data_IF_047378148794
#
_entry.id   IF_047378148794
#
_cell.length_a   1.000
_cell.length_b   1.000
_cell.length_c   1.000
_cell.angle_alpha   90.00
_cell.angle_beta   90.00
_cell.angle_gamma   90.00
#
_symmetry.space_group_name_H-M   'P 1'
#
loop_
_entity.id
_entity.type
_entity.pdbx_description
1 polymer ?
#
# COMPACT_ATOMS: atom_id res chain seq x y z
N UNK A 1 -32.30 63.73 26.82
CA UNK A 1 -31.65 62.45 27.20
C UNK A 1 -32.65 61.69 27.04
N UNK A 2 -33.63 61.50 25.98
CA UNK A 2 -33.93 60.33 25.54
C UNK A 2 -33.54 60.01 24.35
N UNK A 3 -33.06 59.78 23.40
CA UNK A 3 -32.14 60.53 22.74
C UNK A 3 -30.88 59.17 22.39
N UNK A 4 -29.99 59.63 23.64
CA UNK A 4 -28.85 58.96 23.56
C UNK A 4 -28.88 57.40 23.84
N UNK A 5 -29.87 56.99 24.55
CA UNK A 5 -29.97 55.69 25.09
C UNK A 5 -30.82 54.29 24.04
N UNK A 6 -31.46 55.20 22.93
CA UNK A 6 -32.07 54.57 21.78
C UNK A 6 -31.03 54.63 20.85
N UNK A 7 -29.79 55.05 20.87
CA UNK A 7 -28.72 54.57 19.65
C UNK A 7 -28.17 53.88 20.56
N UNK A 8 -27.98 53.56 21.84
CA UNK A 8 -26.86 52.61 22.45
C UNK A 8 -27.21 50.91 22.26
N UNK A 9 -28.67 50.81 22.30
CA UNK A 9 -29.36 49.78 22.66
C UNK A 9 -29.46 49.27 21.14
N UNK A 10 -29.45 50.13 20.05
CA UNK A 10 -29.42 49.78 18.53
C UNK A 10 -27.95 48.75 17.81
N UNK A 11 -26.72 49.54 18.87
CA UNK A 11 -25.90 49.13 18.27
C UNK A 11 -25.56 48.04 18.88
N UNK A 12 -25.57 47.45 20.32
CA UNK A 12 -25.61 46.42 20.80
C UNK A 12 -26.69 45.35 20.15
N UNK A 13 -27.57 45.44 19.73
CA UNK A 13 -28.14 43.98 18.70
C UNK A 13 -27.53 44.01 17.64
N UNK A 14 -27.08 45.19 16.73
CA UNK A 14 -26.04 44.86 15.72
C UNK A 14 -25.10 44.62 15.69
N UNK A 15 -24.31 44.30 16.90
CA UNK A 15 -22.95 43.38 17.19
C UNK A 15 -23.53 42.43 17.49
N UNK A 16 -23.80 41.95 18.24
CA UNK A 16 -24.68 40.80 19.25
C UNK A 16 -25.49 39.71 17.52
N UNK A 17 -25.80 40.52 17.01
CA UNK A 17 -26.24 39.46 15.38
C UNK A 17 -25.17 39.28 14.90
N UNK A 18 -24.54 40.32 14.26
CA UNK A 18 -23.31 40.32 13.44
C UNK A 18 -22.01 38.67 14.29
N UNK A 19 -22.00 38.75 15.34
CA UNK A 19 -21.00 37.95 16.14
C UNK A 19 -21.88 36.81 15.89
N UNK A 20 -23.17 36.85 16.33
CA UNK A 20 -23.76 35.11 15.65
C UNK A 20 -23.72 35.07 14.32
N UNK A 21 -24.02 35.56 13.58
CA UNK A 21 -23.46 35.24 12.11
C UNK A 21 -22.68 35.07 11.71
N UNK A 22 -21.65 35.15 12.40
CA UNK A 22 -20.05 35.36 12.15
C UNK A 22 -19.91 33.77 12.63
N UNK A 23 -20.25 33.72 14.07
CA UNK A 23 -20.21 32.63 14.88
C UNK A 23 -20.38 30.97 14.02
N UNK A 24 -21.74 31.47 13.48
CA UNK A 24 -22.85 30.12 12.51
C UNK A 24 -21.94 29.86 11.60
N UNK A 25 -21.40 30.90 10.41
CA UNK A 25 -20.70 31.08 9.60
C UNK A 25 -19.29 30.07 9.96
N UNK A 26 -18.56 30.64 11.20
CA UNK A 26 -17.21 30.00 11.37
C UNK A 26 -17.66 28.14 12.32
N UNK A 27 -18.67 27.91 12.79
CA UNK A 27 -19.49 26.62 12.55
C UNK A 27 -19.58 25.95 11.45
N UNK A 28 -20.38 26.59 10.67
CA UNK A 28 -19.87 25.80 8.92
C UNK A 28 -19.12 25.66 8.52
N UNK A 29 -18.04 26.87 8.66
CA UNK A 29 -16.75 25.94 8.08
C UNK A 29 -15.90 25.26 8.58
N UNK A 30 -16.44 24.81 10.26
CA UNK A 30 -15.49 23.85 10.75
C UNK A 30 -16.49 22.39 10.83
N UNK A 31 -17.67 22.41 10.39
CA UNK A 31 -18.35 21.38 9.89
C UNK A 31 -18.05 20.66 8.83
N UNK A 32 -17.69 21.87 7.70
CA UNK A 32 -17.29 21.56 6.17
C UNK A 32 -16.21 20.47 6.54
N UNK A 33 -15.19 21.57 7.19
CA UNK A 33 -14.30 21.12 7.40
C UNK A 33 -13.53 19.66 7.72
N UNK A 34 -14.48 19.19 9.27
CA UNK A 34 -14.54 18.01 9.48
C UNK A 34 -14.86 17.12 8.38
N UNK A 35 -15.89 17.00 7.64
CA UNK A 35 -16.47 16.22 6.64
C UNK A 35 -15.53 15.97 5.77
N UNK A 36 -14.56 16.94 5.18
CA UNK A 36 -13.58 16.96 3.92
C UNK A 36 -12.41 16.14 4.53
N UNK A 37 -12.06 15.82 5.86
CA UNK A 37 -11.49 15.16 6.68
C UNK A 37 -11.45 13.78 6.59
N UNK A 38 -12.65 13.04 6.49
CA UNK A 38 -12.94 11.50 6.09
C UNK A 38 -12.78 10.89 4.64
N UNK A 39 -12.18 11.31 4.23
CA UNK A 39 -11.90 10.68 2.27
C UNK A 39 -11.11 9.75 2.38
N UNK A 40 -11.18 8.57 2.25
CA UNK A 40 -10.69 7.42 2.24
C UNK A 40 -9.19 7.62 1.75
N UNK A 41 -8.31 7.30 2.81
CA UNK A 41 -6.35 7.35 1.16
C UNK A 41 -6.29 6.57 0.24
N UNK A 42 -6.58 7.23 -1.06
CA UNK A 42 -7.07 6.16 -1.98
C UNK A 42 -5.29 5.77 -2.45
N UNK A 43 -5.17 4.47 -2.75
CA UNK A 43 -4.36 3.58 -3.05
C UNK A 43 -4.11 2.88 -4.51
N UNK A 44 -2.75 2.74 -4.93
CA UNK A 44 -3.22 1.94 -6.37
C UNK A 44 -2.17 0.71 -5.93
N UNK A 45 -2.72 -0.77 -6.34
CA UNK A 45 -1.89 -2.01 -6.41
C UNK A 45 -1.37 -1.33 -8.11
N UNK A 46 -0.05 -1.98 -8.26
CA UNK A 46 0.91 -1.76 -9.10
C UNK A 46 1.75 -3.29 -8.72
N UNK A 47 1.21 -4.23 -10.22
CA UNK A 47 2.19 -5.66 -9.96
C UNK A 47 3.55 -5.30 -10.10
N UNK A 48 4.42 -5.41 -9.13
CA UNK A 48 5.55 -6.02 -8.85
C UNK A 48 6.58 -6.89 -10.17
N UNK A 49 7.69 -5.91 -10.24
CA UNK A 49 8.52 -6.94 -11.70
C UNK A 49 8.31 -7.85 -11.38
N UNK A 50 8.21 -9.08 -12.39
CA UNK A 50 8.45 -10.85 -12.02
C UNK A 50 10.11 -10.79 -12.19
N UNK A 51 10.46 -12.23 -11.40
CA UNK A 51 11.84 -12.50 -11.48
C UNK A 51 12.68 -12.23 -12.44
N UNK A 52 13.46 -11.13 -11.76
CA UNK A 52 14.71 -11.28 -12.85
C UNK A 52 15.53 -12.11 -13.36
N UNK A 53 16.41 -11.51 -14.41
CA UNK A 53 17.03 -12.99 -15.43
C UNK A 53 17.90 -14.13 -14.46
N UNK A 54 17.51 -13.46 -13.22
CA UNK A 54 18.52 -14.62 -12.34
C UNK A 54 17.58 -15.31 -11.66
N UNK A 55 16.23 -15.82 -11.82
CA UNK A 55 15.19 -16.59 -11.21
C UNK A 55 15.88 -17.66 -10.17
N UNK A 56 16.48 -18.13 -9.07
CA UNK A 56 16.80 -19.51 -8.60
C UNK A 56 15.84 -20.44 -9.58
N UNK A 57 16.65 -21.69 -9.39
CA UNK A 57 15.92 -23.09 -10.14
C UNK A 57 14.69 -23.13 -9.01
N UNK A 58 13.89 -23.86 -9.38
CA UNK A 58 12.50 -24.21 -8.68
C UNK A 58 13.17 -25.35 -7.15
N UNK A 59 12.35 -24.65 -5.90
CA UNK A 59 12.92 -25.76 -4.90
C UNK A 59 12.74 -26.80 -5.30
N UNK A 60 11.93 -27.27 -6.45
CA UNK A 60 11.18 -29.01 -6.49
C UNK A 60 12.31 -29.63 -7.62
N UNK A 61 12.92 -28.98 -8.24
CA UNK A 61 14.36 -29.33 -8.80
C UNK A 61 14.78 -30.93 -8.35
N UNK A 62 14.83 -31.95 -8.76
CA UNK A 62 15.62 -32.81 -8.38
C UNK A 62 16.40 -33.48 -9.45
N UNK A 63 18.07 -33.35 -9.00
CA UNK A 63 19.06 -34.03 -9.97
C UNK A 63 19.08 -35.43 -9.54
N UNK A 64 19.13 -35.94 -10.30
CA UNK A 64 19.41 -38.06 -9.87
C UNK A 64 20.27 -38.42 -10.87
N UNK A 65 21.29 -39.13 -11.14
CA UNK A 65 22.18 -39.95 -11.67
C UNK A 65 21.85 -41.96 -11.52
N UNK A 66 21.84 -42.34 -12.71
CA UNK A 66 21.72 -43.82 -12.52
C UNK A 66 22.89 -44.26 -11.84
N UNK A 67 22.63 -45.44 -11.21
CA UNK A 67 24.06 -46.00 -10.28
C UNK A 67 24.08 -47.56 -10.80
N UNK A 68 22.85 -47.97 -11.38
CA UNK A 68 22.96 -49.59 -12.18
C UNK A 68 22.30 -49.46 -13.45
N UNK A 69 23.02 -48.54 -14.12
CA UNK A 69 23.08 -48.61 -15.68
C UNK A 69 21.47 -48.79 -16.13
N UNK A 70 20.94 -47.80 -15.50
CA UNK A 70 19.43 -47.88 -15.85
C UNK A 70 19.33 -46.71 -17.73
N UNK A 71 18.50 -47.48 -18.14
CA UNK A 71 18.37 -47.15 -19.71
C UNK A 71 17.41 -45.73 -19.87
N UNK A 72 17.60 -44.43 -20.34
CA UNK A 72 17.07 -43.20 -20.80
C UNK A 72 15.74 -43.54 -20.30
N UNK A 73 14.64 -44.11 -20.70
CA UNK A 73 13.67 -44.77 -20.86
C UNK A 73 13.55 -44.83 -19.28
N UNK A 74 13.96 -45.91 -19.18
CA UNK A 74 13.69 -46.60 -17.46
C UNK A 74 13.69 -45.45 -16.65
N UNK A 75 14.36 -44.20 -16.69
CA UNK A 75 14.93 -43.09 -16.10
C UNK A 75 13.55 -42.14 -16.19
N UNK A 76 12.88 -42.01 -17.33
CA UNK A 76 11.79 -40.85 -17.42
C UNK A 76 10.35 -41.71 -16.84
N UNK A 77 10.50 -42.87 -16.81
CA UNK A 77 9.29 -44.00 -16.64
C UNK A 77 9.43 -43.90 -15.16
N UNK A 78 10.94 -44.31 -14.05
CA UNK A 78 11.19 -43.86 -12.58
C UNK A 78 11.04 -42.72 -12.37
N UNK A 79 11.26 -41.45 -13.12
CA UNK A 79 10.90 -39.94 -12.39
C UNK A 79 9.48 -39.87 -12.40
N UNK A 80 9.02 -40.24 -13.64
CA UNK A 80 7.55 -39.93 -13.54
C UNK A 80 6.56 -40.74 -12.44
N UNK A 81 6.79 -41.88 -12.33
CA UNK A 81 6.12 -42.31 -11.17
C UNK A 81 6.48 -42.30 -9.66
N UNK A 82 8.01 -41.88 -9.65
CA UNK A 82 8.40 -40.88 -8.51
C UNK A 82 7.78 -39.64 -7.87
N UNK A 83 7.66 -39.14 -9.41
CA UNK A 83 6.80 -37.59 -9.02
C UNK A 83 5.30 -37.85 -8.75
N UNK A 84 4.59 -38.99 -9.31
CA UNK A 84 3.31 -39.10 -8.95
C UNK A 84 2.97 -39.62 -7.55
N UNK A 85 4.10 -40.51 -7.40
CA UNK A 85 4.24 -41.27 -5.61
C UNK A 85 4.25 -40.13 -4.39
N UNK A 86 5.12 -39.33 -4.91
CA UNK A 86 5.45 -37.98 -4.27
C UNK A 86 4.61 -37.16 -3.94
N UNK A 87 3.68 -36.31 -5.24
CA UNK A 87 2.43 -36.08 -5.22
C UNK A 87 1.42 -36.74 -4.40
N UNK A 88 1.45 -38.12 -4.05
CA UNK A 88 0.24 -38.61 -3.69
C UNK A 88 0.20 -39.06 -2.08
N UNK A 89 1.90 -38.68 -1.48
CA UNK A 89 2.11 -38.86 -0.16
C UNK A 89 2.45 -37.61 0.45
N UNK A 90 2.41 -36.61 -0.27
CA UNK A 90 2.38 -34.96 0.01
C UNK A 90 1.46 -34.29 0.22
N UNK A 91 0.13 -34.41 -0.90
CA UNK A 91 -0.53 -34.22 -0.99
C UNK A 91 -0.20 -32.44 -2.10
N UNK A 92 0.99 -32.26 -2.66
CA UNK A 92 1.41 -31.12 -2.82
C UNK A 92 1.76 -31.37 -4.29
N UNK A 93 1.24 -30.58 -5.27
CA UNK A 93 1.39 -30.62 -7.03
C UNK A 93 2.34 -29.31 -6.96
N UNK A 94 3.79 -29.41 -7.29
CA UNK A 94 4.94 -28.10 -7.77
C UNK A 94 4.10 -27.35 -8.86
N UNK A 95 3.19 -28.10 -9.67
CA UNK A 95 2.72 -27.63 -10.82
C UNK A 95 1.59 -26.46 -10.43
N UNK A 96 0.99 -26.65 -9.52
CA UNK A 96 -0.43 -25.42 -9.33
C UNK A 96 0.43 -24.65 -7.88
N UNK A 97 1.21 -24.83 -7.50
CA UNK A 97 0.89 -24.26 -6.20
C UNK A 97 1.96 -22.90 -6.08
N UNK A 98 2.69 -22.26 -6.59
CA UNK A 98 2.97 -21.03 -6.42
C UNK A 98 2.37 -20.04 -7.23
N UNK A 99 1.97 -18.99 -6.28
CA UNK A 99 1.51 -17.90 -6.54
C UNK A 99 3.15 -16.55 -7.24
N UNK A 100 2.57 -16.81 -8.94
CA UNK A 100 3.72 -16.11 -9.22
C UNK A 100 4.50 -14.76 -9.15
N UNK A 101 5.31 -14.34 -9.20
CA UNK A 101 5.84 -13.08 -8.78
C UNK A 101 5.50 -12.36 -9.31
N UNK A 102 4.78 -12.31 -10.70
CA UNK A 102 4.27 -11.52 -11.13
C UNK A 102 2.82 -10.79 -10.40
N UNK A 103 2.87 -11.89 -9.67
CA UNK A 103 1.03 -11.51 -9.09
C UNK A 103 1.66 -10.74 -7.57
N UNK A 104 2.67 -10.42 -6.97
CA UNK A 104 2.94 -9.65 -5.81
C UNK A 104 2.85 -8.31 -6.47
N UNK A 105 2.25 -7.75 -5.20
CA UNK A 105 1.74 -6.08 -5.46
C UNK A 105 2.65 -5.30 -4.60
N UNK A 106 2.60 -3.78 -4.97
CA UNK A 106 3.08 -2.90 -4.33
C UNK A 106 2.57 -2.04 -4.52
N UNK A 107 2.34 -1.33 -3.24
CA UNK A 107 1.12 -0.02 -2.81
C UNK A 107 1.83 1.18 -3.16
N UNK A 108 1.36 1.77 -4.16
CA UNK A 108 1.53 3.07 -4.44
C UNK A 108 0.58 4.07 -3.97
N UNK A 109 0.92 5.05 -2.86
CA UNK A 109 -0.44 6.21 -2.76
C UNK A 109 -0.51 7.24 -3.93
N UNK A 110 -1.91 7.74 -3.61
CA UNK A 110 -2.73 8.32 -5.13
C UNK A 110 -3.42 9.56 -4.00
N UNK A 111 -3.26 10.53 -4.57
CA UNK A 111 -2.40 11.11 -5.35
C UNK A 111 -0.90 10.84 -5.30
N UNK A 112 0.19 11.64 -5.80
CA UNK A 112 1.54 11.12 -5.46
C UNK A 112 2.19 12.00 -4.41
N UNK A 113 3.05 11.65 -3.17
CA UNK A 113 3.40 12.47 -2.46
C UNK A 113 4.30 13.85 -2.99
N UNK A 114 3.69 14.81 -2.12
CA UNK A 114 3.63 16.18 -2.61
C UNK A 114 2.76 17.08 -3.20
N UNK A 115 1.60 16.19 -3.39
CA UNK A 115 0.72 16.92 -4.53
C UNK A 115 0.11 17.66 -3.42
N UNK A 116 -0.61 17.08 -1.87
CA UNK A 116 -1.39 18.08 -1.02
C UNK A 116 -0.41 19.65 -0.89
N UNK A 117 0.69 18.88 -0.40
CA UNK A 117 1.58 19.58 -0.29
C UNK A 117 1.53 20.91 -1.38
N UNK A 118 1.37 20.76 -2.66
CA UNK A 118 1.55 21.71 -3.97
C UNK A 118 0.16 22.37 -3.94
N UNK A 119 -0.88 21.46 -3.77
CA UNK A 119 -2.25 22.14 -3.98
C UNK A 119 -2.45 23.15 -2.60
N UNK A 120 -2.59 22.49 -1.67
CA UNK A 120 -2.80 23.28 -0.51
C UNK A 120 -1.74 24.53 -0.22
N UNK A 121 -0.81 24.31 -0.75
CA UNK A 121 0.26 26.06 -0.63
C UNK A 121 -0.26 26.86 -1.91
N UNK A 122 -0.63 26.18 -3.03
CA UNK A 122 -1.33 27.51 -3.96
C UNK A 122 -2.69 28.19 -3.55
N UNK A 123 -3.72 27.19 -2.93
CA UNK A 123 -4.98 27.69 -2.56
C UNK A 123 -4.94 28.40 -1.23
N UNK A 124 -3.68 28.34 -0.48
CA UNK A 124 -3.06 28.59 0.82
C UNK A 124 -2.70 30.22 0.46
N UNK A 125 -1.88 30.68 -0.55
CA UNK A 125 -1.70 31.58 -1.44
C UNK A 125 -2.50 32.55 -1.49
N UNK A 126 -3.86 31.67 -2.45
CA UNK A 126 -4.81 32.70 -3.54
C UNK A 126 -5.73 33.51 -1.82
N UNK A 127 -6.11 32.52 -1.04
CA UNK A 127 -6.69 32.86 0.25
C UNK A 127 -5.92 33.94 1.17
N UNK A 128 -4.86 33.50 1.43
CA UNK A 128 -4.17 34.40 2.13
C UNK A 128 -3.58 36.13 1.37
N UNK A 129 -3.70 36.42 0.44
CA UNK A 129 -3.81 37.18 -0.78
C UNK A 129 -5.13 37.93 -0.68
N UNK A 130 -6.14 37.27 -0.56
CA UNK A 130 -7.46 37.70 -0.47
C UNK A 130 -7.44 38.44 0.89
N UNK A 131 -7.51 37.59 2.24
CA UNK A 131 -8.02 38.13 3.56
C UNK A 131 -7.04 39.24 3.31
N UNK A 132 -5.39 38.76 3.08
CA UNK A 132 -4.61 40.58 2.76
C UNK A 132 -4.81 41.56 2.85
N UNK A 133 -5.66 41.22 1.82
CA UNK A 133 -6.19 42.81 1.00
C UNK A 133 -5.32 43.20 -0.03
N UNK A 134 -5.80 44.54 0.01
CA UNK A 134 -4.69 45.53 -1.31
C UNK A 134 -3.58 46.26 -0.56
N UNK A 135 -3.30 46.03 0.73
CA UNK A 135 -2.20 46.28 1.33
C UNK A 135 -1.29 45.56 1.97
N UNK A 136 -1.85 44.41 2.09
CA UNK A 136 -0.96 42.86 2.46
C UNK A 136 -1.11 42.00 1.74
N UNK A 137 -1.86 41.74 0.74
CA UNK A 137 -1.45 40.59 -0.12
C UNK A 137 -0.68 39.84 -0.50
N UNK A 138 0.75 40.31 -0.39
CA UNK A 138 1.95 39.74 -0.46
C UNK A 138 2.15 39.21 1.03
N UNK A 139 1.92 39.46 2.00
CA UNK A 139 2.48 38.99 3.37
C UNK A 139 1.55 37.76 3.64
N UNK A 140 0.09 37.80 3.45
CA UNK A 140 -1.70 37.07 3.44
C UNK A 140 -0.50 35.94 2.58
N UNK A 141 -0.34 36.61 0.98
CA UNK A 141 0.09 35.07 0.44
C UNK A 141 0.97 34.47 1.38
N UNK A 142 1.87 34.84 1.68
CA UNK A 142 3.26 33.59 1.91
C UNK A 142 2.68 33.34 3.10
N UNK A 143 2.42 33.74 4.23
CA UNK A 143 1.22 32.94 5.59
C UNK A 143 0.69 31.50 5.02
N UNK A 144 -0.32 32.34 4.24
CA UNK A 144 -1.06 31.21 4.00
C UNK A 144 -0.76 30.19 3.09
N UNK A 145 0.26 30.49 2.03
CA UNK A 145 1.14 29.35 1.41
C UNK A 145 1.76 28.48 2.18
N UNK A 146 2.68 29.13 3.27
CA UNK A 146 3.43 28.06 4.58
C UNK A 146 2.20 27.44 5.13
N UNK A 147 1.21 28.13 5.79
CA UNK A 147 0.55 27.61 6.50
C UNK A 147 -0.62 26.08 5.82
N UNK A 148 -0.62 26.39 4.25
CA UNK A 148 -1.27 25.30 3.04
C UNK A 148 -0.16 24.53 3.09
N UNK A 149 0.83 24.65 3.07
CA UNK A 149 2.07 23.82 2.78
C UNK A 149 2.28 22.73 3.73
N UNK A 150 2.22 23.28 4.63
CA UNK A 150 2.45 22.31 6.36
C UNK A 150 1.09 21.35 6.29
N UNK A 151 0.17 21.84 6.20
CA UNK A 151 -1.09 21.26 5.75
C UNK A 151 -0.50 19.65 4.74
N UNK A 152 -0.65 20.11 3.91
CA UNK A 152 -0.66 19.78 2.32
C UNK A 152 0.47 18.02 2.61
N UNK A 153 1.49 18.90 3.73
CA UNK A 153 3.05 17.90 4.15
C UNK A 153 2.55 17.26 4.92
N UNK A 154 1.38 17.21 5.60
CA UNK A 154 1.05 16.02 7.08
C UNK A 154 0.34 15.44 6.11
N UNK A 155 -1.00 15.61 5.48
CA UNK A 155 -1.63 15.17 4.52
C UNK A 155 -0.79 14.01 3.95
N UNK A 156 0.00 14.47 2.76
CA UNK A 156 1.04 13.64 2.29
C UNK A 156 1.77 12.42 2.97
N UNK A 157 2.15 12.80 3.80
CA UNK A 157 3.05 11.95 5.14
C UNK A 157 1.84 10.77 5.53
N UNK A 158 0.79 11.17 5.73
CA UNK A 158 -0.11 9.95 6.44
C UNK A 158 -0.45 9.18 5.45
N UNK A 159 -0.74 9.44 4.18
CA UNK A 159 -1.41 8.75 3.09
C UNK A 159 0.19 7.56 2.50
N UNK A 160 1.43 8.37 2.64
CA UNK A 160 2.87 7.27 2.76
C UNK A 160 3.06 6.18 3.64
N UNK A 161 2.05 6.80 4.72
CA UNK A 161 2.08 5.84 6.25
C UNK A 161 1.25 4.65 5.85
N UNK A 162 0.10 5.32 5.67
CA UNK A 162 -0.58 3.90 5.06
C UNK A 162 -0.70 3.12 3.89
N UNK A 163 0.44 3.78 3.02
CA UNK A 163 0.20 2.79 1.92
C UNK A 163 1.72 1.94 2.86
N UNK A 164 2.23 2.29 3.03
CA UNK A 164 3.43 1.39 3.64
C UNK A 164 3.19 0.19 4.77
N UNK A 165 2.10 0.54 5.85
CA UNK A 165 1.19 -0.15 6.36
C UNK A 165 1.08 -1.51 5.39
N UNK A 166 0.25 -1.10 4.76
CA UNK A 166 -0.31 -2.08 3.45
C UNK A 166 0.75 -2.74 2.96
N UNK A 167 1.39 -2.33 2.68
CA UNK A 167 2.70 -2.80 1.82
C UNK A 167 3.69 -3.88 2.56
N UNK A 168 3.42 -3.59 3.93
CA UNK A 168 4.51 -4.42 5.25
C UNK A 168 2.93 -5.52 5.28
N UNK A 169 2.04 -5.47 5.26
CA UNK A 169 0.59 -6.30 5.03
C UNK A 169 1.01 -6.94 4.40
N UNK A 170 0.77 -6.91 2.73
CA UNK A 170 1.02 -7.57 1.55
C UNK A 170 2.52 -8.14 1.69
N UNK A 171 3.73 -8.18 2.40
CA UNK A 171 4.87 -8.70 2.27
C UNK A 171 5.11 -9.65 3.75
N UNK A 172 4.39 -9.27 4.61
CA UNK A 172 4.26 -10.81 5.35
C UNK A 172 2.90 -11.60 5.43
N UNK A 173 2.23 -11.43 4.21
CA UNK A 173 1.31 -11.98 3.70
C UNK A 173 2.47 -13.49 2.81
N UNK A 174 2.39 -12.51 1.83
CA UNK A 174 3.36 -13.49 0.45
C UNK A 174 4.67 -13.80 1.59
N UNK A 175 5.05 -13.70 2.28
CA UNK A 175 6.94 -14.29 2.76
C UNK A 175 5.15 -15.50 3.94
N UNK A 176 4.61 -15.24 4.32
CA UNK A 176 3.81 -16.44 4.90
C UNK A 176 3.19 -17.55 3.85
N UNK A 177 2.61 -17.39 2.75
CA UNK A 177 2.75 -18.21 1.94
C UNK A 177 4.13 -19.32 1.01
N UNK A 178 4.88 -18.08 0.83
CA UNK A 178 6.19 -18.49 0.23
C UNK A 178 6.82 -19.67 1.53
N UNK A 179 7.12 -18.75 2.71
CA UNK A 179 7.13 -20.17 3.54
C UNK A 179 6.17 -21.41 3.49
N UNK A 180 5.23 -21.89 3.40
CA UNK A 180 4.25 -22.50 3.33
C UNK A 180 4.67 -23.40 2.08
N UNK A 181 4.65 -22.82 0.96
CA UNK A 181 4.67 -22.83 -0.15
C UNK A 181 6.72 -24.35 0.15
N UNK A 182 7.61 -23.53 0.33
CA UNK A 182 9.10 -23.90 0.58
C UNK A 182 8.97 -25.23 1.81
N UNK A 183 7.93 -25.19 2.67
CA UNK A 183 7.83 -26.31 3.41
C UNK A 183 7.02 -27.51 2.35
N UNK A 184 6.18 -27.30 1.89
CA UNK A 184 5.45 -28.40 1.21
C UNK A 184 6.46 -28.88 0.21
N UNK A 185 7.27 -28.04 -0.82
CA UNK A 185 8.33 -28.16 -1.99
C UNK A 185 9.36 -29.13 -0.97
N UNK A 186 9.76 -28.97 -0.06
CA UNK A 186 11.30 -29.24 1.20
C UNK A 186 10.25 -31.52 1.21
N UNK A 187 9.01 -31.26 1.33
CA UNK A 187 8.49 -32.60 1.89
C UNK A 187 8.31 -33.56 0.44
N UNK A 188 7.67 -32.68 -0.44
CA UNK A 188 7.83 -33.27 -1.98
C UNK A 188 9.06 -33.80 -2.78
N UNK A 189 10.10 -33.23 -2.41
CA UNK A 189 11.81 -33.21 -2.77
C UNK A 189 12.49 -34.55 -1.94
N UNK A 190 12.17 -34.44 -0.72
CA UNK A 190 12.50 -35.51 0.19
C UNK A 190 11.54 -36.51 -0.38
N UNK A 191 10.26 -37.05 -0.32
CA UNK A 191 9.84 -38.26 -0.81
C UNK A 191 9.80 -38.57 -2.09
N UNK A 192 10.46 -37.67 -3.44
CA UNK A 192 10.94 -37.80 -4.50
C UNK A 192 12.47 -38.27 -4.44
N UNK A 193 12.93 -38.01 -3.58
CA UNK A 193 14.08 -38.36 -3.64
C UNK A 193 14.57 -39.54 -2.98
N UNK A 194 13.34 -40.31 -1.65
CA UNK A 194 13.59 -41.13 -0.96
C UNK A 194 13.24 -42.59 -1.93
N UNK A 195 12.07 -42.41 -3.19
CA UNK A 195 11.63 -43.04 -4.11
C UNK A 195 12.79 -43.33 -5.11
N UNK A 196 13.17 -42.21 -5.76
CA UNK A 196 14.71 -42.21 -6.94
C UNK A 196 15.93 -42.80 -6.13
N UNK A 197 16.11 -42.73 -4.77
CA UNK A 197 17.01 -43.68 -4.49
C UNK A 197 16.70 -45.66 -3.83
N UNK A 198 15.90 -45.76 -3.53
CA UNK A 198 15.10 -46.60 -3.66
C UNK A 198 15.12 -47.52 -4.80
N UNK A 199 14.76 -46.75 -5.80
CA UNK A 199 14.92 -47.62 -7.70
C UNK A 199 16.40 -47.31 -8.11
N UNK A 200 17.29 -47.33 -7.05
CA UNK A 200 19.35 -47.28 -7.69
C UNK A 200 19.49 -46.14 -8.17
N UNK A 201 18.92 -45.18 -7.91
CA UNK A 201 19.39 -43.76 -8.50
C UNK A 201 20.19 -42.72 -7.62
N UNK A 202 21.68 -42.08 -7.84
CA UNK A 202 22.24 -41.53 -6.92
C UNK A 202 21.36 -39.74 -7.01
N UNK A 203 20.76 -39.18 -5.65
CA UNK A 203 19.92 -38.13 -6.16
C UNK A 203 20.80 -36.88 -5.02
N UNK A 204 21.03 -35.81 -5.50
CA UNK A 204 21.36 -34.43 -5.17
C UNK A 204 20.71 -33.01 -5.19
#
# INVERSE_FOLDING_TARGET
MIMSIRKMTTDKDITKKLVSKAGLRLLLLLLILSLAACYPAAYREVPSAGPGPNAKAPITQVYFYPREGQTTEQQSRDHYECYNWAMQQTGFDPSQSSIPPERRVKVVPMPPPGHDTAVLAITGAVLGALIGGRHHAGAGALIGAGSGALVGAASDASRQQYAQQLEEAYVNRDQALDARYEGQARNFRRAMTACLEGRGYSVK
#
